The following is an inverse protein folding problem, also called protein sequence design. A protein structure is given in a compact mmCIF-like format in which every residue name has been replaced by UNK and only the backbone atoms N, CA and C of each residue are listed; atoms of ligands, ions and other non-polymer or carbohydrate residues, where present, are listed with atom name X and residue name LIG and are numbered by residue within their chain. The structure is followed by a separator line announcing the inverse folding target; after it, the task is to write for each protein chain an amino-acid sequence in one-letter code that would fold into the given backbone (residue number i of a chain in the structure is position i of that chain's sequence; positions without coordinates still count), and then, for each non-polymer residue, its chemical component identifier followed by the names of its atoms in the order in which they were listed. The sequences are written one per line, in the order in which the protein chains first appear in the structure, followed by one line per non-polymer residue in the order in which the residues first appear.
data_IF_004306055521
#
_entry.id   IF_004306055521
#
_cell.length_a   1.000
_cell.length_b   1.000
_cell.length_c   1.000
_cell.angle_alpha   90.00
_cell.angle_beta   90.00
_cell.angle_gamma   90.00
#
_symmetry.space_group_name_H-M   'P 1'
#
loop_
_entity.id
_entity.type
_entity.pdbx_description
1 polymer ?
#
# COMPACT_ATOMS: atom_id res chain seq x y z
N UNK A 1 14.49 -6.52 7.66
CA UNK A 1 14.29 -7.83 7.11
C UNK A 1 15.48 -8.28 5.97
N UNK A 2 15.02 -7.50 4.63
CA UNK A 2 15.58 -7.76 3.33
C UNK A 2 16.89 -8.36 3.63
N UNK A 3 17.78 -8.00 3.99
CA UNK A 3 19.05 -7.94 4.08
C UNK A 3 19.64 -9.41 4.65
N UNK A 4 18.43 -9.55 5.57
CA UNK A 4 19.06 -11.39 6.26
C UNK A 4 17.85 -12.29 5.73
N UNK A 5 17.41 -12.37 4.47
CA UNK A 5 16.44 -12.66 3.03
C UNK A 5 17.11 -13.50 3.08
N UNK A 6 17.18 -15.33 3.19
CA UNK A 6 18.19 -15.90 2.25
C UNK A 6 16.79 -16.95 1.14
N UNK A 7 17.26 -17.37 -0.20
CA UNK A 7 16.16 -18.27 -0.58
C UNK A 7 15.65 -19.37 0.08
N UNK A 8 15.75 -19.87 1.29
CA UNK A 8 15.19 -20.60 2.34
C UNK A 8 13.88 -19.93 3.03
N UNK A 9 13.91 -18.64 3.28
CA UNK A 9 12.84 -17.68 3.53
C UNK A 9 11.25 -17.45 2.38
N UNK A 10 11.86 -17.71 1.36
CA UNK A 10 10.95 -17.20 0.29
C UNK A 10 9.50 -18.33 -0.22
N UNK A 11 8.90 -18.88 0.98
CA UNK A 11 8.51 -20.14 1.37
C UNK A 11 6.77 -19.82 1.72
N UNK A 12 5.78 -19.90 1.66
CA UNK A 12 4.65 -19.59 1.83
C UNK A 12 4.18 -19.50 3.32
N UNK A 13 5.38 -21.12 4.08
CA UNK A 13 4.97 -21.11 5.72
C UNK A 13 5.87 -20.20 6.21
N UNK A 14 6.54 -18.44 5.54
CA UNK A 14 7.11 -17.59 6.87
C UNK A 14 5.96 -16.87 6.44
N UNK A 15 4.94 -16.83 5.78
CA UNK A 15 4.00 -16.12 5.95
C UNK A 15 3.14 -16.10 7.45
N UNK A 16 2.24 -14.80 7.98
CA UNK A 16 1.62 -14.49 8.80
C UNK A 16 0.26 -15.67 8.61
N UNK A 17 -0.03 -16.39 9.16
CA UNK A 17 -0.99 -17.42 9.44
C UNK A 17 -2.68 -17.28 8.65
N UNK A 18 -2.59 -15.17 9.21
CA UNK A 18 -3.84 -14.45 8.98
C UNK A 18 -4.45 -14.55 7.89
N UNK A 19 -5.71 -14.77 7.58
CA UNK A 19 -6.38 -15.27 6.57
C UNK A 19 -6.71 -13.80 5.16
N UNK A 20 -6.01 -13.11 6.17
CA UNK A 20 -6.27 -11.42 5.13
C UNK A 20 -5.15 -11.69 4.37
N UNK A 21 -3.84 -12.21 4.56
CA UNK A 21 -3.00 -11.97 4.15
C UNK A 21 -2.91 -13.04 2.47
N UNK A 22 -3.28 -14.19 2.98
CA UNK A 22 -3.64 -15.26 1.84
C UNK A 22 -4.78 -14.74 0.73
N UNK A 23 -6.00 -13.99 1.37
CA UNK A 23 -7.05 -13.53 0.39
C UNK A 23 -7.00 -12.26 -0.06
N UNK A 24 -5.85 -11.42 0.21
CA UNK A 24 -4.93 -10.24 -0.53
C UNK A 24 -4.01 -10.61 -1.70
N UNK A 25 -3.12 -11.59 -1.41
CA UNK A 25 -2.21 -12.92 -2.25
C UNK A 25 -2.66 -12.91 -3.24
N UNK A 26 -4.10 -13.99 -3.38
CA UNK A 26 -4.41 -14.79 -4.44
C UNK A 26 -5.77 -13.55 -5.11
N UNK A 27 -5.97 -12.18 -4.26
CA UNK A 27 -6.51 -11.55 -5.07
C UNK A 27 -5.13 -10.55 -6.12
N UNK A 28 -4.06 -9.98 -5.50
CA UNK A 28 -3.05 -9.02 -6.60
C UNK A 28 -3.00 -10.18 -7.68
N UNK A 29 -2.59 -11.91 -7.05
CA UNK A 29 -2.12 -12.34 -8.52
C UNK A 29 -3.30 -12.63 -9.48
N UNK A 30 -4.56 -12.54 -8.68
CA UNK A 30 -5.88 -12.58 -10.01
C UNK A 30 -5.98 -11.42 -10.86
N UNK A 31 -6.01 -10.30 -10.21
CA UNK A 31 -6.20 -9.31 -11.29
C UNK A 31 -4.71 -8.69 -12.01
N UNK A 32 -3.28 -9.43 -11.72
CA UNK A 32 -2.74 -9.93 -12.57
C UNK A 32 -2.75 -10.33 -13.71
N UNK A 33 -2.81 -11.93 -13.35
CA UNK A 33 -2.98 -12.87 -14.10
C UNK A 33 -1.64 -13.58 -14.44
N UNK A 34 -0.49 -13.25 -13.92
CA UNK A 34 0.74 -13.92 -13.89
C UNK A 34 1.43 -13.60 -12.85
N UNK A 35 2.76 -14.34 -12.81
CA UNK A 35 3.43 -14.26 -11.39
C UNK A 35 4.08 -12.97 -11.28
N UNK A 36 4.44 -12.53 -9.78
CA UNK A 36 4.85 -11.86 -10.27
C UNK A 36 6.61 -11.30 -10.32
N UNK A 37 6.87 -10.15 -11.36
CA UNK A 37 8.03 -10.34 -11.74
C UNK A 37 9.25 -9.26 -11.16
N UNK A 38 9.66 -9.74 -10.42
CA UNK A 38 10.46 -8.84 -9.78
C UNK A 38 12.45 -8.42 -10.44
N UNK A 39 12.48 -7.03 -11.18
CA UNK A 39 13.73 -7.37 -11.68
C UNK A 39 14.07 -5.74 -11.01
N UNK A 40 14.97 -5.74 -10.14
CA UNK A 40 15.60 -4.75 -9.55
C UNK A 40 17.30 -4.70 -9.80
N UNK A 41 17.72 -3.42 -10.55
CA UNK A 41 19.13 -2.93 -10.80
C UNK A 41 19.65 -2.44 -9.50
N UNK A 42 20.96 -1.82 -9.46
CA UNK A 42 21.44 -1.27 -8.62
C UNK A 42 23.03 -1.39 -8.41
N UNK A 43 23.77 -1.56 -8.13
CA UNK A 43 25.17 -2.14 -7.59
C UNK A 43 25.73 -3.59 -8.56
N UNK A 44 24.46 -4.56 -7.96
CA UNK A 44 24.53 -5.87 -8.84
C UNK A 44 22.83 -5.67 -9.33
N UNK A 45 22.56 -6.78 -9.88
CA UNK A 45 21.04 -7.10 -10.91
C UNK A 45 20.59 -8.09 -9.96
N UNK A 46 18.76 -7.95 -9.60
CA UNK A 46 18.20 -9.28 -8.60
C UNK A 46 16.97 -9.32 -10.43
N UNK A 47 17.12 -10.73 -10.66
CA UNK A 47 15.77 -10.74 -11.13
C UNK A 47 15.39 -12.04 -10.90
N UNK A 48 14.38 -12.02 -10.44
CA UNK A 48 13.30 -13.31 -10.38
C UNK A 48 11.66 -13.55 -10.20
N UNK A 49 11.09 -14.77 -9.86
CA UNK A 49 9.39 -14.79 -10.11
C UNK A 49 8.84 -14.78 -8.53
N UNK A 50 8.15 -14.66 -8.65
CA UNK A 50 7.28 -15.30 -7.39
C UNK A 50 5.76 -15.39 -7.34
N UNK A 51 4.98 -16.86 -6.74
CA UNK A 51 3.91 -16.70 -6.82
C UNK A 51 2.98 -16.08 -6.15
N UNK A 52 3.75 -15.44 -4.83
CA UNK A 52 3.17 -15.26 -3.90
C UNK A 52 3.30 -13.68 -3.35
N UNK A 53 2.66 -13.02 -2.20
CA UNK A 53 3.01 -11.88 -2.25
C UNK A 53 4.48 -11.69 -1.01
N UNK A 54 4.66 -13.09 -0.50
CA UNK A 54 5.87 -13.03 0.24
C UNK A 54 7.56 -11.59 -0.21
N UNK A 55 7.45 -11.45 -1.34
CA UNK A 55 8.48 -10.11 -1.21
C UNK A 55 7.58 -8.62 -1.19
N UNK A 56 6.12 -8.57 -1.25
CA UNK A 56 5.97 -7.38 -0.25
C UNK A 56 5.60 -7.85 1.32
N UNK A 57 5.32 -8.61 1.92
CA UNK A 57 5.44 -9.22 2.66
C UNK A 57 6.83 -8.88 4.01
N UNK A 58 7.97 -9.45 3.26
CA UNK A 58 9.54 -8.72 3.42
C UNK A 58 9.61 -7.75 3.68
N UNK A 59 8.92 -6.84 3.52
CA UNK A 59 9.02 -4.74 2.92
C UNK A 59 8.62 -4.29 4.74
N UNK A 60 9.42 -5.05 5.69
CA UNK A 60 8.92 -4.48 7.11
C UNK A 60 9.59 -2.99 7.00
N UNK A 61 8.25 -2.49 7.42
CA UNK A 61 8.67 -0.78 7.86
C UNK A 61 8.10 -0.50 9.07
N UNK A 62 8.40 0.73 8.67
CA UNK A 62 8.06 1.56 10.03
C UNK A 62 6.77 2.60 9.84
N UNK A 63 5.88 3.06 10.01
CA UNK A 63 4.30 3.97 9.81
C UNK A 63 4.68 4.67 10.70
N UNK A 64 4.56 6.31 10.69
CA UNK A 64 4.07 7.27 11.61
C UNK A 64 2.96 7.45 11.45
N UNK A 65 1.60 7.64 12.38
CA UNK A 65 0.33 7.82 12.05
C UNK A 65 0.56 9.34 12.83
N UNK A 66 -0.29 10.15 11.96
CA UNK A 66 -0.21 11.69 12.97
C UNK A 66 -1.87 11.68 12.77
N UNK A 67 -3.13 11.97 13.89
CA UNK A 67 -4.35 12.29 13.84
C UNK A 67 -4.03 14.06 13.60
N UNK A 68 -5.05 14.20 12.78
CA UNK A 68 -5.25 15.60 12.16
C UNK A 68 -6.72 16.35 12.32
N UNK A 69 -7.23 17.15 12.52
CA UNK A 69 -8.38 17.65 11.84
C UNK A 69 -8.93 17.38 11.03
N UNK A 70 -10.15 17.13 9.97
CA UNK A 70 -10.50 17.41 8.59
C UNK A 70 -10.04 18.59 7.82
N UNK A 71 -10.16 19.91 8.48
CA UNK A 71 -10.03 21.02 8.39
C UNK A 71 -8.19 21.23 8.12
N UNK A 72 -7.22 20.32 8.66
CA UNK A 72 -5.65 20.76 9.26
C UNK A 72 -5.53 19.43 7.51
N UNK A 73 -5.84 18.37 7.69
CA UNK A 73 -5.40 17.05 6.34
C UNK A 73 -5.18 17.58 5.52
N UNK A 74 -4.94 18.57 5.03
CA UNK A 74 -4.47 18.58 3.51
C UNK A 74 -2.98 19.38 3.76
N UNK A 75 -2.89 20.33 4.64
CA UNK A 75 -1.48 21.03 4.89
C UNK A 75 -0.73 19.89 5.61
N UNK A 76 -1.39 19.17 6.79
CA UNK A 76 -0.32 18.11 6.99
C UNK A 76 0.48 16.79 6.07
N UNK A 77 -1.15 16.59 4.70
CA UNK A 77 -0.68 15.62 3.90
C UNK A 77 0.30 16.16 2.81
N UNK A 78 0.44 16.94 2.70
CA UNK A 78 1.26 18.10 1.06
C UNK A 78 2.51 18.05 1.99
N UNK A 79 2.37 18.55 3.18
CA UNK A 79 3.84 18.79 4.32
C UNK A 79 4.76 17.68 4.46
N UNK A 80 3.94 15.90 4.69
CA UNK A 80 4.50 14.85 4.50
C UNK A 80 4.91 14.41 2.88
N UNK A 81 4.62 15.05 1.73
CA UNK A 81 5.25 14.82 0.46
C UNK A 81 6.34 15.48 0.58
N UNK A 82 6.35 16.48 1.12
CA UNK A 82 7.65 17.88 0.80
C UNK A 82 8.72 16.51 1.35
N UNK A 83 8.63 16.09 2.78
CA UNK A 83 9.35 15.83 4.03
C UNK A 83 9.86 13.96 3.56
N UNK A 84 9.50 13.49 2.54
CA UNK A 84 9.58 11.81 2.02
C UNK A 84 10.96 11.69 1.99
N UNK A 85 11.99 13.03 1.26
CA UNK A 85 12.91 12.37 0.96
C UNK A 85 13.89 12.63 2.10
N UNK A 86 13.40 13.30 2.75
CA UNK A 86 14.94 13.56 4.06
C UNK A 86 14.30 12.43 4.81
N UNK A 87 13.16 11.99 5.19
CA UNK A 87 12.62 10.66 5.89
C UNK A 87 13.43 9.48 5.29
N UNK A 88 13.22 9.66 3.85
CA UNK A 88 14.42 8.04 3.18
C UNK A 88 15.68 8.42 3.28
N UNK A 89 16.28 9.53 3.43
CA UNK A 89 17.94 9.29 3.63
C UNK A 89 18.28 9.48 5.06
N UNK A 90 17.70 9.88 5.82
CA UNK A 90 17.16 9.33 7.14
C UNK A 90 17.20 7.71 7.61
N UNK A 91 16.57 6.91 7.05
CA UNK A 91 15.93 5.52 7.33
C UNK A 91 16.56 4.55 6.40
N UNK A 92 16.92 5.02 5.43
CA UNK A 92 17.18 4.21 4.14
C UNK A 92 18.10 2.63 5.10
N UNK A 93 17.61 1.66 4.85
CA UNK A 93 18.76 1.00 5.76
C UNK A 93 18.59 -0.63 5.19
N UNK A 94 18.52 -0.77 3.77
CA UNK A 94 18.03 -2.04 3.26
C UNK A 94 18.54 -2.49 2.30
N UNK A 95 20.40 -2.69 2.16
CA UNK A 95 20.72 -2.82 0.61
C UNK A 95 20.87 -4.07 0.15
N UNK A 96 20.94 -4.94 0.58
CA UNK A 96 20.76 -6.06 0.34
C UNK A 96 19.57 -7.08 0.01
N UNK A 97 19.30 -7.80 -0.95
CA UNK A 97 18.13 -8.66 -1.45
C UNK A 97 18.71 -9.91 -1.81
N UNK A 98 18.35 -11.62 -0.90
CA UNK A 98 18.91 -12.48 -1.60
C UNK A 98 20.30 -12.72 -1.69
N UNK A 99 21.31 -12.08 -1.20
CA UNK A 99 22.43 -11.93 -1.21
C UNK A 99 23.25 -11.04 -1.97
N UNK A 100 22.14 -9.87 -2.95
CA UNK A 100 22.64 -9.03 -3.52
C UNK A 100 22.67 -7.64 -3.29
N UNK A 101 23.59 -7.08 -3.81
CA UNK A 101 23.63 -5.51 -3.72
C UNK A 101 23.08 -4.76 -4.86
N UNK A 102 21.94 -3.89 -3.94
CA UNK A 102 20.95 -3.27 -4.81
C UNK A 102 20.82 -2.08 -4.05
N UNK A 103 19.51 -1.30 -4.06
CA UNK A 103 19.36 -0.09 -3.85
C UNK A 103 19.97 0.45 -2.27
N UNK A 104 20.36 1.39 -1.92
CA UNK A 104 20.31 1.81 -0.24
C UNK A 104 18.98 1.35 0.71
N UNK A 105 17.65 1.62 -0.42
CA UNK A 105 16.25 1.09 0.22
C UNK A 105 15.38 0.29 -0.49
N UNK A 106 16.33 -0.88 -0.91
CA UNK A 106 15.34 -2.05 -1.86
C UNK A 106 14.16 -2.14 -1.48
N UNK A 107 13.92 -1.78 -0.51
CA UNK A 107 12.43 -2.27 -0.45
C UNK A 107 11.12 -0.84 -0.90
N UNK A 108 11.88 -0.37 -1.42
CA UNK A 108 10.70 0.58 -2.57
C UNK A 108 10.61 0.09 -3.55
N UNK A 109 11.66 -0.60 -4.52
CA UNK A 109 11.44 -1.23 -5.77
C UNK A 109 10.86 -2.55 -5.54
N UNK A 110 11.11 -3.12 -4.42
CA UNK A 110 10.03 -4.39 -4.41
C UNK A 110 8.93 -4.10 -3.87
N UNK A 111 8.57 -3.61 -2.84
CA UNK A 111 7.14 -3.06 -2.75
C UNK A 111 6.28 -3.18 -4.26
N UNK A 112 6.92 -1.74 -4.84
CA UNK A 112 6.31 -1.77 -6.14
C UNK A 112 5.71 -2.28 -7.47
N UNK A 113 6.85 -3.47 -7.39
CA UNK A 113 7.34 -4.65 -8.27
C UNK A 113 5.60 -5.46 -7.15
N UNK A 114 6.31 -5.91 -6.48
CA UNK A 114 5.10 -7.04 -5.32
C UNK A 114 3.96 -6.76 -5.32
N UNK A 115 3.51 -5.65 -5.47
CA UNK A 115 2.01 -5.20 -5.01
C UNK A 115 1.33 -4.97 -6.45
N UNK A 116 2.40 -4.69 -7.70
CA UNK A 116 1.57 -4.20 -8.72
C UNK A 116 0.36 -5.48 -9.10
N UNK A 117 -0.93 -4.63 -9.56
CA UNK A 117 -1.79 -5.73 -10.18
C UNK A 117 -2.17 -5.87 -11.27
N UNK A 118 -0.86 -4.45 -11.94
CA UNK A 118 -1.53 -4.56 -13.73
C UNK A 118 -0.09 -5.78 -14.32
N UNK A 119 -0.77 -6.17 -15.83
CA UNK A 119 -0.22 -7.11 -16.67
C UNK A 119 1.05 -5.89 -17.28
N UNK A 120 1.70 -6.47 -18.01
CA UNK A 120 2.68 -5.64 -18.78
C UNK A 120 1.51 -5.01 -19.87
N UNK A 121 0.64 -5.80 -20.68
CA UNK A 121 -0.21 -4.61 -21.54
C UNK A 121 -0.80 -3.21 -20.30
N UNK A 122 -1.32 -3.59 -19.55
CA UNK A 122 -1.95 -2.56 -18.37
C UNK A 122 -0.70 -1.41 -18.25
N UNK A 123 0.32 -1.61 -18.01
CA UNK A 123 1.60 -0.54 -18.11
C UNK A 123 1.61 0.07 -19.08
N UNK A 124 2.19 -0.75 -19.85
CA UNK A 124 1.62 0.27 -21.25
C UNK A 124 0.63 1.03 -21.70
N UNK A 125 -0.72 0.90 -21.35
CA UNK A 125 -1.39 1.44 -21.68
C UNK A 125 -2.01 2.69 -20.66
N UNK A 126 -0.66 2.75 -19.51
CA UNK A 126 -1.17 3.68 -18.93
C UNK A 126 -1.47 3.88 -17.82
N UNK A 127 -2.11 2.16 -17.46
CA UNK A 127 -2.75 2.33 -15.87
C UNK A 127 -2.40 2.73 -14.62
N UNK A 128 -2.68 3.41 -13.79
CA UNK A 128 -1.75 3.76 -12.43
C UNK A 128 -1.02 2.54 -11.70
N UNK A 129 -0.38 2.73 -11.39
CA UNK A 129 -0.02 1.50 -9.92
C UNK A 129 -0.78 2.24 -8.73
N UNK A 130 -0.55 0.42 -8.15
CA UNK A 130 -1.24 1.10 -6.66
C UNK A 130 -0.55 1.39 -5.60
N UNK A 131 1.05 1.70 -5.90
CA UNK A 131 2.23 1.94 -5.17
C UNK A 131 2.52 3.76 -5.93
N UNK A 132 1.97 4.17 -5.01
CA UNK A 132 2.73 6.06 -5.41
C UNK A 132 2.20 7.27 -4.30
N UNK A 133 2.72 8.42 -5.04
CA UNK A 133 2.48 9.35 -4.09
C UNK A 133 0.85 10.18 -4.24
N UNK A 134 0.30 10.16 -5.47
CA UNK A 134 -0.79 11.15 -5.46
C UNK A 134 -0.90 11.78 -6.53
N UNK A 135 -1.77 12.18 -7.41
CA UNK A 135 -1.87 13.14 -8.48
C UNK A 135 -1.55 14.37 -8.35
N UNK A 136 -2.03 15.29 -7.24
CA UNK A 136 -1.83 16.61 -7.21
C UNK A 136 -1.53 17.16 -5.67
N UNK A 137 -1.05 18.03 -5.17
CA UNK A 137 -1.24 18.25 -3.74
C UNK A 137 -2.85 18.75 -3.78
N UNK A 138 -3.17 18.49 -2.21
CA UNK A 138 -4.74 18.12 -2.27
C UNK A 138 -5.18 19.66 -1.27
N UNK A 139 -6.75 19.62 -1.31
CA UNK A 139 -7.30 20.89 -1.06
C UNK A 139 -8.15 20.30 0.55
N UNK A 140 -8.52 19.08 0.21
CA UNK A 140 -9.53 18.17 1.32
C UNK A 140 -8.67 16.61 0.98
N UNK A 141 -9.46 16.01 2.23
CA UNK A 141 -8.83 14.42 2.48
C UNK A 141 -10.15 13.98 1.52
N UNK A 142 -11.29 14.21 0.48
CA UNK A 142 -11.89 13.86 -0.11
C UNK A 142 -11.33 13.60 -1.71
N UNK A 143 -10.55 14.70 -2.35
CA UNK A 143 -9.60 14.61 -3.22
C UNK A 143 -9.02 13.01 -3.23
N UNK A 144 -8.60 12.58 -2.26
CA UNK A 144 -7.88 11.26 -2.04
C UNK A 144 -8.76 10.12 -2.31
N UNK A 145 -9.86 10.51 -1.75
CA UNK A 145 -11.06 9.03 -2.09
C UNK A 145 -12.03 9.08 -2.60
N UNK A 146 -12.17 10.36 -3.85
CA UNK A 146 -12.29 10.60 -4.66
C UNK A 146 -11.25 10.35 -6.37
N UNK A 147 -9.96 9.96 -6.01
CA UNK A 147 -9.04 9.19 -6.73
C UNK A 147 -8.78 7.70 -6.56
N UNK A 148 -9.41 7.25 -5.28
CA UNK A 148 -9.37 5.82 -4.99
C UNK A 148 -10.48 5.79 -6.01
N UNK A 149 -11.59 6.19 -5.51
CA UNK A 149 -12.98 5.24 -6.81
C UNK A 149 -12.48 5.37 -7.91
N UNK A 150 -11.96 6.75 -8.46
CA UNK A 150 -11.97 7.23 -9.94
C UNK A 150 -10.87 6.17 -10.52
N UNK A 151 -9.58 5.60 -9.92
CA UNK A 151 -8.72 5.16 -10.57
C UNK A 151 -8.70 3.32 -10.39
N UNK A 152 -9.25 3.00 -8.87
CA UNK A 152 -8.88 1.74 -8.50
C UNK A 152 -10.02 1.04 -8.62
N UNK A 153 -9.75 -0.15 -9.49
CA UNK A 153 -10.90 -0.88 -8.78
C UNK A 153 -11.19 -1.83 -7.72
N UNK A 154 -11.84 -2.45 -6.40
CA UNK A 154 -11.88 -2.68 -5.48
C UNK A 154 -11.26 -4.29 -5.66
N UNK A 155 -10.10 -4.39 -5.11
CA UNK A 155 -9.74 -5.32 -5.08
C UNK A 155 -10.17 -6.48 -4.18
N UNK A 156 -10.70 -6.09 -2.86
CA UNK A 156 -10.91 -6.77 -1.79
C UNK A 156 -12.55 -6.39 -1.88
N UNK A 157 -13.67 -6.91 -2.77
CA UNK A 157 -15.39 -6.10 -3.05
C UNK A 157 -16.02 -7.28 -1.80
N UNK A 158 -15.36 -6.74 -0.97
CA UNK A 158 -17.03 -7.27 0.65
C UNK A 158 -17.09 -5.97 0.99
N UNK A 159 -19.03 -6.23 1.25
CA UNK A 159 -19.59 -5.43 1.56
C UNK A 159 -20.06 -5.90 2.97
N UNK A 160 -20.20 -4.44 3.45
CA UNK A 160 -20.98 -4.29 4.93
C UNK A 160 -22.47 -4.19 4.99
N UNK A 161 -23.12 -4.26 5.83
CA UNK A 161 -24.40 -4.06 5.82
C UNK A 161 -24.60 -2.69 6.56
N UNK A 162 -23.82 -2.21 6.74
CA UNK A 162 -24.12 -0.62 7.39
C UNK A 162 -24.39 0.53 6.39
N UNK A 163 -25.35 1.04 6.17
CA UNK A 163 -25.32 2.23 5.88
C UNK A 163 -25.52 3.71 6.37
N UNK A 164 -24.27 3.99 5.77
CA UNK A 164 -23.54 5.13 6.78
C UNK A 164 -24.29 6.38 6.46
N UNK A 165 -25.52 6.44 5.99
CA UNK A 165 -26.27 7.94 5.80
C UNK A 165 -27.31 7.73 6.77
N UNK A 166 -28.13 6.17 7.05
CA UNK A 166 -28.39 5.92 8.07
C UNK A 166 -27.91 6.06 9.76
N UNK A 167 -26.60 5.57 9.49
CA UNK A 167 -25.95 5.69 10.90
C UNK A 167 -25.87 7.18 11.08
N UNK A 168 -25.43 8.32 9.89
CA UNK A 168 -25.21 9.68 10.31
C UNK A 168 -26.65 10.38 10.74
N UNK A 169 -28.11 9.96 10.20
CA UNK A 169 -28.98 10.47 10.43
C UNK A 169 -29.31 10.44 11.72
N UNK A 170 -29.41 9.04 12.46
CA UNK A 170 -29.24 8.77 13.99
C UNK A 170 -28.29 9.22 14.96
N UNK A 171 -27.02 10.08 14.03
CA UNK A 171 -26.59 10.54 14.96
C UNK A 171 -25.17 9.90 15.58
N UNK A 172 -24.65 9.24 14.77
CA UNK A 172 -24.09 8.30 14.87
C UNK A 172 -22.60 8.28 14.16
N UNK A 173 -21.61 7.83 14.13
CA UNK A 173 -20.45 8.12 13.14
C UNK A 173 -20.10 6.77 12.26
N UNK A 174 -20.62 6.81 11.02
CA UNK A 174 -20.32 5.45 10.52
C UNK A 174 -18.91 5.10 10.50
N UNK A 175 -18.62 3.85 10.18
CA UNK A 175 -17.68 3.03 9.91
C UNK A 175 -17.09 3.09 9.29
N UNK A 176 -17.51 3.27 7.85
CA UNK A 176 -17.38 3.11 6.54
C UNK A 176 -16.37 1.62 6.02
N UNK A 177 -16.54 0.45 6.39
CA UNK A 177 -16.16 -0.42 5.94
C UNK A 177 -15.32 -0.67 4.65
N UNK A 178 -16.43 -0.27 3.56
CA UNK A 178 -16.16 -0.50 1.86
C UNK A 178 -14.89 0.42 1.88
N UNK A 179 -15.05 1.46 2.22
CA UNK A 179 -13.92 3.13 2.16
C UNK A 179 -12.41 1.83 2.57
N UNK A 180 -12.28 2.10 3.87
CA UNK A 180 -11.54 1.75 4.66
C UNK A 180 -11.04 0.43 3.45
N UNK A 181 -11.55 -0.90 3.84
CA UNK A 181 -11.11 -1.83 3.13
C UNK A 181 -10.30 -1.96 1.35
N UNK A 182 -11.30 -0.90 0.76
CA UNK A 182 -10.57 -0.19 -0.69
C UNK A 182 -9.40 0.35 -0.12
N UNK A 183 -9.16 1.57 0.15
CA UNK A 183 -8.30 2.45 1.13
C UNK A 183 -7.31 1.64 1.18
N UNK A 184 -7.26 0.59 2.25
CA UNK A 184 -6.15 -0.42 2.78
C UNK A 184 -5.70 -1.33 1.66
N UNK A 185 -6.20 -1.15 0.22
CA UNK A 185 -5.14 -1.77 -0.69
C UNK A 185 -4.61 -1.01 -1.70
N UNK A 186 -4.19 0.41 -1.53
CA UNK A 186 -4.00 1.02 -2.17
C UNK A 186 -2.96 1.80 -1.72
N UNK A 187 -1.59 1.45 -1.97
CA UNK A 187 -0.17 1.75 -0.95
C UNK A 187 0.35 3.53 -1.66
N UNK A 188 -0.34 4.35 -1.35
CA UNK A 188 0.16 5.51 -1.18
C UNK A 188 1.27 5.68 -0.23
N UNK A 189 2.21 6.12 -0.66
CA UNK A 189 3.69 6.46 0.29
C UNK A 189 3.03 7.09 1.67
N UNK A 190 2.45 7.86 1.59
CA UNK A 190 1.53 8.83 2.77
C UNK A 190 0.13 8.24 2.16
N UNK A 191 -0.80 7.67 3.41
CA UNK A 191 -2.08 7.28 3.29
C UNK A 191 -2.71 7.91 4.11
N UNK A 192 -4.22 8.62 3.12
CA UNK A 192 -5.19 8.93 4.57
C UNK A 192 -5.25 7.67 5.58
N UNK A 193 -5.94 7.89 6.64
CA UNK A 193 -6.48 6.75 7.49
C UNK A 193 -8.02 7.21 8.08
N UNK A 194 -8.80 6.63 7.91
CA UNK A 194 -10.22 6.97 8.99
C UNK A 194 -10.32 5.86 9.66
N UNK A 195 -10.79 5.98 10.79
CA UNK A 195 -11.02 4.75 12.05
C UNK A 195 -12.31 5.21 12.73
N UNK A 196 -12.86 4.72 13.64
CA UNK A 196 -13.52 5.27 14.74
C UNK A 196 -13.28 4.47 15.56
N UNK A 197 -12.87 5.39 16.88
CA UNK A 197 -13.05 5.00 18.05
C UNK A 197 -13.62 4.96 19.06
N UNK A 198 -13.94 4.23 19.61
CA UNK A 198 -15.21 4.95 20.57
C UNK A 198 -16.52 5.57 20.37
N UNK A 199 -16.78 5.70 19.06
CA UNK A 199 -17.97 6.11 18.30
C UNK A 199 -17.90 7.79 17.89
N UNK A 200 -16.10 7.89 18.13
CA UNK A 200 -15.51 9.01 17.21
C UNK A 200 -14.69 9.01 16.15
N UNK A 201 -14.68 9.36 15.12
CA UNK A 201 -14.23 9.62 14.28
C UNK A 201 -12.58 10.21 14.00
N UNK A 202 -11.83 9.29 13.75
CA UNK A 202 -9.81 10.07 13.54
C UNK A 202 -9.61 9.53 12.01
N UNK A 203 -8.97 10.96 11.85
CA UNK A 203 -8.68 10.85 10.72
C UNK A 203 -6.18 11.13 11.11
#
# INVERSE_FOLDING_TARGET
ILPTLGEGHMSPSTISSNPRYKLLGDAILAARGEDLQIDIGGEERLTTTSDSIIPEAACTSTQFHVQVSPDQFPDYWNASQVICSVQMALGANSPYLLGKELWRETRIPLFEQATDTRSEELKVQGVRPRVWFGERWITSIFDLFEENVRYYNALLPIVNDEDPLEVLESGGTPALHELRLHNGTIYRWNRPVYDVVEGTPHL
#
